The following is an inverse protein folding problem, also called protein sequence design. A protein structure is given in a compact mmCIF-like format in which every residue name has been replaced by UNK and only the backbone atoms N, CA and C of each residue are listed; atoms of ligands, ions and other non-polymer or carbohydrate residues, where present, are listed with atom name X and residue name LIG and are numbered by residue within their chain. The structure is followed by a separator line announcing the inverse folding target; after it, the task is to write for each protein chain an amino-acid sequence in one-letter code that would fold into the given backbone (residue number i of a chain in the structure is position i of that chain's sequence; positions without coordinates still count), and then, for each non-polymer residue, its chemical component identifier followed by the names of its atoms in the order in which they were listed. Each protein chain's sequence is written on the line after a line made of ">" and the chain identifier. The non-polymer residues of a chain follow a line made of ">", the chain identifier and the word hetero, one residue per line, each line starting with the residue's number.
data_IF_228502740025
#
_entry.id   IF_228502740025
#
_cell.length_a   1.000
_cell.length_b   1.000
_cell.length_c   1.000
_cell.angle_alpha   90.00
_cell.angle_beta   90.00
_cell.angle_gamma   90.00
#
_symmetry.space_group_name_H-M   'P 1'
#
loop_
_entity.id
_entity.type
_entity.pdbx_description
1 polymer ?
#
# COMPACT_ATOMS: atom_id res chain seq x y z
N UNK A 1 -7.83 28.14 8.48
CA UNK A 1 -6.35 27.78 8.22
C UNK A 1 -6.47 26.32 8.04
N UNK A 2 -6.55 25.74 6.61
CA UNK A 2 -6.36 24.49 6.54
C UNK A 2 -5.04 23.52 7.05
N UNK A 3 -5.33 22.70 7.34
CA UNK A 3 -3.74 21.87 7.61
C UNK A 3 -3.08 22.01 6.00
N UNK A 4 -3.47 21.34 5.44
CA UNK A 4 -2.97 21.58 3.80
C UNK A 4 -2.02 22.90 3.37
N UNK A 5 -2.96 23.89 3.97
CA UNK A 5 -1.71 25.12 4.40
C UNK A 5 -1.13 25.51 4.69
N UNK A 6 -1.06 24.24 5.90
CA UNK A 6 0.27 24.39 6.82
C UNK A 6 1.49 23.55 6.53
N UNK A 7 1.24 22.47 5.72
CA UNK A 7 1.92 21.90 4.75
C UNK A 7 3.02 22.75 4.00
N UNK A 8 1.76 22.85 3.17
CA UNK A 8 2.32 23.50 1.93
C UNK A 8 3.64 24.91 2.77
N UNK A 9 3.09 25.62 3.90
CA UNK A 9 4.00 26.65 4.16
C UNK A 9 5.05 25.78 4.66
N UNK A 10 4.81 24.57 5.51
CA UNK A 10 6.44 23.90 6.22
C UNK A 10 6.77 23.72 4.70
N UNK A 11 6.43 22.92 3.30
CA UNK A 11 7.61 22.70 2.68
C UNK A 11 8.20 23.72 1.68
N UNK A 12 7.47 24.66 1.32
CA UNK A 12 7.77 25.76 0.81
C UNK A 12 9.29 26.49 2.05
N UNK A 13 9.41 26.53 3.05
CA UNK A 13 10.38 26.69 4.23
C UNK A 13 11.39 25.72 4.14
N UNK A 14 11.21 24.79 4.15
CA UNK A 14 12.10 23.87 4.03
C UNK A 14 12.48 23.55 2.75
N UNK A 15 12.11 23.55 1.42
CA UNK A 15 12.72 23.29 0.26
C UNK A 15 13.30 24.44 -0.18
N UNK A 16 12.98 25.53 -0.13
CA UNK A 16 13.16 27.42 -0.43
C UNK A 16 12.28 27.24 -1.93
N UNK A 17 11.23 26.30 -2.48
CA UNK A 17 10.14 26.65 -3.32
C UNK A 17 8.98 25.67 -2.51
N UNK A 18 7.48 25.85 -3.45
CA UNK A 18 6.74 25.06 -3.35
C UNK A 18 6.96 23.41 -4.10
N UNK A 19 6.11 22.90 -3.20
CA UNK A 19 6.37 21.20 -3.64
C UNK A 19 5.52 20.95 -5.07
N UNK A 20 6.10 20.77 -5.91
CA UNK A 20 5.02 19.80 -7.18
C UNK A 20 4.10 18.38 -6.63
N UNK A 21 3.70 18.07 -7.47
CA UNK A 21 2.12 17.65 -7.49
C UNK A 21 2.87 15.80 -7.13
N UNK A 22 4.13 15.49 -7.35
CA UNK A 22 4.50 14.24 -7.31
C UNK A 22 5.53 14.41 -5.73
N UNK A 23 5.91 15.42 -5.22
CA UNK A 23 6.12 15.64 -3.93
C UNK A 23 5.03 15.29 -3.11
N UNK A 24 3.98 16.63 -3.79
CA UNK A 24 2.94 16.54 -2.59
C UNK A 24 2.45 15.42 -2.31
N UNK A 25 2.23 14.55 -3.14
CA UNK A 25 1.67 13.08 -2.98
C UNK A 25 2.35 12.11 -1.95
N UNK A 26 3.71 12.05 -1.97
CA UNK A 26 4.86 11.40 -1.02
C UNK A 26 4.64 12.26 0.59
N UNK A 27 4.42 13.40 0.92
CA UNK A 27 3.94 14.13 1.80
C UNK A 27 2.27 13.92 2.39
N UNK A 28 1.53 13.61 1.47
CA UNK A 28 0.31 13.62 1.84
C UNK A 28 0.06 12.32 2.49
N UNK A 29 1.48 11.39 2.41
CA UNK A 29 1.21 9.99 3.03
C UNK A 29 1.59 9.81 4.71
N UNK A 30 1.95 10.75 4.85
CA UNK A 30 1.81 11.09 6.46
C UNK A 30 0.37 11.84 6.86
N UNK A 31 -0.47 11.28 6.28
CA UNK A 31 -1.60 11.61 6.51
C UNK A 31 -2.37 12.83 7.41
N UNK A 32 -1.39 13.80 6.93
CA UNK A 32 -1.35 15.29 8.10
C UNK A 32 -0.59 15.17 9.12
N UNK A 33 -0.68 14.23 9.90
CA UNK A 33 0.39 14.43 11.20
C UNK A 33 1.21 14.87 11.75
N UNK A 34 1.68 15.39 12.26
CA UNK A 34 2.64 17.03 12.32
C UNK A 34 4.32 16.22 12.54
N UNK A 35 4.53 15.23 13.14
CA UNK A 35 5.32 14.03 13.65
C UNK A 35 6.39 13.95 12.30
N UNK A 36 5.28 13.03 11.89
CA UNK A 36 5.50 12.19 10.08
C UNK A 36 5.48 13.03 9.59
N UNK A 37 4.92 14.36 9.02
CA UNK A 37 5.47 15.45 7.72
C UNK A 37 6.70 16.02 8.44
N UNK A 38 6.88 16.38 9.49
CA UNK A 38 8.38 16.86 9.85
C UNK A 38 9.40 16.11 9.55
N UNK A 39 9.06 14.35 10.28
CA UNK A 39 10.45 13.49 9.70
C UNK A 39 10.30 13.25 8.38
N UNK A 40 9.57 13.49 7.44
CA UNK A 40 9.17 13.12 5.95
C UNK A 40 10.09 14.21 5.25
N UNK A 41 9.58 16.24 5.61
CA UNK A 41 10.07 16.75 5.10
C UNK A 41 11.61 17.31 5.43
N UNK A 42 12.12 16.86 6.63
CA UNK A 42 13.45 17.17 6.73
C UNK A 42 14.29 16.05 7.22
N UNK A 43 13.99 14.72 6.41
CA UNK A 43 14.42 13.55 5.85
C UNK A 43 14.74 13.78 4.63
N UNK A 44 14.22 14.36 3.69
CA UNK A 44 14.03 14.45 2.49
C UNK A 44 15.24 15.55 2.09
N UNK A 45 14.97 16.37 3.12
CA UNK A 45 16.23 17.71 2.70
C UNK A 45 17.68 17.58 3.60
N UNK A 46 18.20 16.72 4.30
CA UNK A 46 19.11 16.02 4.69
C UNK A 46 19.68 14.99 4.13
N UNK A 47 18.83 14.39 3.37
CA UNK A 47 19.36 13.04 2.64
C UNK A 47 19.74 13.74 0.77
N UNK A 48 19.33 15.17 1.00
CA UNK A 48 19.35 15.66 -0.64
C UNK A 48 18.54 15.66 -1.82
N UNK A 49 17.28 14.86 -1.10
CA UNK A 49 16.32 14.24 -2.15
C UNK A 49 15.30 15.30 -2.91
N UNK A 50 15.24 16.43 -3.03
CA UNK A 50 14.64 17.48 -3.16
C UNK A 50 15.56 18.67 -4.26
N UNK A 51 15.55 18.92 -5.08
CA UNK A 51 15.84 19.80 -6.26
C UNK A 51 14.78 20.92 -6.64
N UNK A 52 15.00 22.01 -6.89
CA UNK A 52 14.02 23.37 -7.37
C UNK A 52 14.62 23.02 -8.80
N UNK A 53 13.41 22.48 -9.34
CA UNK A 53 13.13 22.38 -10.96
C UNK A 53 11.96 23.08 -11.30
N UNK A 54 12.22 24.59 -12.50
CA UNK A 54 11.39 26.02 -12.60
C UNK A 54 10.48 26.68 -11.50
N UNK A 55 11.34 26.48 -10.42
CA UNK A 55 10.53 27.12 -9.29
C UNK A 55 10.10 26.30 -8.51
N UNK A 56 10.00 24.84 -8.73
CA UNK A 56 9.17 24.20 -7.74
C UNK A 56 10.14 22.89 -7.38
N UNK A 57 9.75 22.67 -6.02
CA UNK A 57 10.58 21.58 -5.61
C UNK A 57 9.93 20.30 -5.78
N UNK A 58 11.02 19.27 -6.40
CA UNK A 58 10.91 18.38 -7.19
C UNK A 58 11.53 17.06 -5.96
N UNK A 59 11.49 15.85 -5.86
CA UNK A 59 11.97 14.44 -5.67
C UNK A 59 12.94 14.62 -6.60
N UNK A 60 14.42 14.01 -6.09
CA UNK A 60 15.77 13.64 -6.86
C UNK A 60 15.59 12.43 -6.09
N UNK A 61 16.23 11.59 -7.06
CA UNK A 61 17.19 10.54 -6.88
C UNK A 61 17.02 9.26 -7.65
N UNK A 62 17.57 8.24 -8.04
CA UNK A 62 16.99 6.66 -8.31
C UNK A 62 16.04 6.11 -7.76
N UNK A 63 15.82 5.68 -6.67
CA UNK A 63 14.48 5.95 -5.65
C UNK A 63 13.72 6.73 -5.07
N UNK A 64 12.68 6.88 -5.74
CA UNK A 64 11.51 7.73 -5.51
C UNK A 64 10.80 6.59 -4.32
N UNK A 65 10.74 5.89 -4.27
CA UNK A 65 10.00 4.92 -2.93
C UNK A 65 11.06 4.62 -1.99
N UNK A 66 12.29 5.18 -2.03
CA UNK A 66 12.43 5.10 -0.35
C UNK A 66 12.58 5.83 0.47
N UNK A 67 11.99 5.23 1.68
CA UNK A 67 12.15 6.57 2.88
C UNK A 67 12.74 7.03 3.52
N UNK A 68 13.05 8.63 4.02
CA UNK A 68 14.09 9.11 4.66
C UNK A 68 14.61 8.09 6.13
N UNK A 69 15.52 7.73 6.46
CA UNK A 69 16.11 7.73 7.32
C UNK A 69 15.29 8.03 8.76
N UNK A 70 14.97 9.62 8.86
CA UNK A 70 14.41 9.95 10.19
C UNK A 70 13.10 9.31 9.77
N UNK A 71 12.43 8.74 8.87
CA UNK A 71 10.60 8.09 8.85
C UNK A 71 10.86 6.89 9.37
N UNK A 72 12.25 5.82 8.98
CA UNK A 72 12.42 4.77 9.05
C UNK A 72 12.49 4.69 10.88
N UNK A 73 13.20 5.30 11.66
CA UNK A 73 14.05 5.61 12.57
C UNK A 73 12.45 6.11 13.44
N UNK A 74 11.74 6.79 13.03
CA UNK A 74 10.54 7.18 14.06
C UNK A 74 9.56 5.79 13.93
N UNK A 75 9.36 5.13 12.74
CA UNK A 75 8.44 3.64 12.52
C UNK A 75 9.19 2.59 13.26
N UNK A 76 11.10 2.83 13.99
CA UNK A 76 10.92 1.64 14.68
C UNK A 76 11.01 2.20 16.26
N UNK A 77 10.92 3.26 16.39
CA UNK A 77 10.74 3.96 17.80
C UNK A 77 9.15 3.50 18.26
N UNK A 78 8.15 3.94 17.49
CA UNK A 78 6.58 3.56 17.58
C UNK A 78 6.59 2.00 17.95
N UNK A 79 7.11 1.17 16.62
CA UNK A 79 7.07 -0.48 17.13
C UNK A 79 7.31 -0.57 18.76
N UNK A 80 8.80 -0.58 18.73
CA UNK A 80 9.42 -0.84 19.46
C UNK A 80 8.51 -0.47 20.76
N UNK A 81 8.09 0.26 20.93
CA UNK A 81 7.03 0.73 21.94
C UNK A 81 5.83 -0.04 22.09
N UNK A 82 5.53 -0.99 21.33
CA UNK A 82 3.99 -1.67 21.55
C UNK A 82 4.22 -3.00 21.75
N UNK A 83 3.61 -4.01 22.22
CA UNK A 83 3.37 -5.38 22.71
C UNK A 83 3.39 -5.93 21.85
N UNK A 84 4.29 -7.29 22.06
CA UNK A 84 4.73 -8.53 20.85
C UNK A 84 3.52 -8.66 20.24
N UNK A 85 2.53 -8.76 20.39
CA UNK A 85 1.34 -8.64 19.61
C UNK A 85 0.75 -7.62 18.42
N UNK A 86 0.69 -6.77 18.96
CA UNK A 86 0.41 -5.80 18.56
C UNK A 86 1.70 -5.47 17.46
N UNK A 87 2.71 -5.33 17.59
CA UNK A 87 3.99 -5.05 16.72
C UNK A 87 3.90 -6.36 15.84
N UNK A 88 3.55 -7.82 15.71
CA UNK A 88 2.94 -9.23 15.12
C UNK A 88 2.09 -8.28 14.17
N UNK A 89 0.90 -8.01 14.85
CA UNK A 89 -0.34 -7.29 13.95
C UNK A 89 0.00 -6.31 12.68
N UNK A 90 1.07 -5.70 13.48
CA UNK A 90 1.55 -4.35 12.19
C UNK A 90 2.10 -4.64 10.90
N UNK A 91 3.24 -5.57 11.66
CA UNK A 91 4.29 -6.39 10.52
C UNK A 91 3.27 -6.80 9.24
N UNK A 92 2.59 -8.10 10.31
CA UNK A 92 1.59 -8.94 8.95
C UNK A 92 0.68 -7.67 7.71
N UNK A 93 0.36 -6.88 8.70
CA UNK A 93 -0.62 -5.39 8.24
C UNK A 93 -0.40 -4.81 6.63
N UNK A 94 1.20 -4.50 7.42
CA UNK A 94 2.24 -3.55 6.80
C UNK A 94 2.54 -4.44 5.23
N UNK A 95 2.49 -5.43 5.53
CA UNK A 95 2.81 -6.43 3.87
C UNK A 95 2.06 -6.27 3.20
N UNK A 96 0.64 -6.80 3.65
CA UNK A 96 -0.50 -6.96 3.08
C UNK A 96 -1.55 -6.11 2.25
N UNK A 97 -1.33 -4.92 2.43
CA UNK A 97 -1.27 -3.68 1.70
C UNK A 97 -1.93 -2.62 2.67
N UNK A 98 -2.85 -1.45 1.80
CA UNK A 98 -3.34 -0.44 2.85
C UNK A 98 -4.98 -0.90 3.62
N UNK A 99 -5.95 -1.60 3.24
CA UNK A 99 -6.76 -2.48 3.75
C UNK A 99 -6.93 -3.49 4.00
N UNK A 100 -7.01 -3.94 5.29
CA UNK A 100 -7.32 -5.50 5.32
C UNK A 100 -8.32 -5.63 6.71
N UNK A 101 -9.04 -6.83 6.21
CA UNK A 101 -9.76 -7.46 7.22
C UNK A 101 -9.15 -8.02 8.23
N UNK A 102 -9.96 -7.95 10.03
CA UNK A 102 -9.06 -8.84 10.55
C UNK A 102 -8.80 -10.45 10.42
N UNK A 103 -10.31 -10.58 9.75
CA UNK A 103 -10.48 -12.62 9.42
C UNK A 103 -9.16 -12.58 8.84
N UNK A 104 -8.66 -12.10 8.03
CA UNK A 104 -8.08 -12.20 7.16
C UNK A 104 -6.22 -12.02 7.35
N UNK A 105 -6.01 -11.02 8.41
CA UNK A 105 -4.71 -11.14 9.35
C UNK A 105 -4.95 -12.66 10.21
N UNK A 106 -5.97 -12.87 11.33
CA UNK A 106 -6.26 -13.76 11.65
C UNK A 106 -5.66 -15.03 11.42
N UNK A 107 -6.02 -15.53 9.96
CA UNK A 107 -5.76 -16.57 8.55
C UNK A 107 -4.18 -16.67 9.07
N UNK A 108 -4.23 -15.88 8.47
CA UNK A 108 -2.59 -15.08 8.33
C UNK A 108 -1.21 -15.56 9.59
N UNK A 109 -1.84 -15.37 10.79
CA UNK A 109 -1.41 -15.17 12.09
C UNK A 109 -1.82 -16.93 12.80
N UNK A 110 -2.77 -17.56 12.07
CA UNK A 110 -2.94 -18.75 12.69
C UNK A 110 -3.75 -18.95 13.99
N UNK A 111 -4.24 -17.57 14.24
CA UNK A 111 -5.21 -17.52 15.25
C UNK A 111 -6.81 -17.03 15.05
N UNK A 112 -7.28 -17.52 15.83
CA UNK A 112 -8.76 -16.86 16.14
C UNK A 112 -8.79 -15.41 15.96
N UNK A 113 -9.81 -14.51 15.45
CA UNK A 113 -9.54 -13.28 15.65
C UNK A 113 -9.68 -12.47 16.97
N UNK A 114 -10.33 -13.20 17.90
CA UNK A 114 -10.40 -13.02 18.98
C UNK A 114 -9.14 -12.66 19.76
N UNK A 115 -8.28 -12.98 19.51
CA UNK A 115 -7.01 -13.39 20.20
C UNK A 115 -5.99 -12.07 19.47
N UNK A 116 -6.42 -11.96 18.46
CA UNK A 116 -5.60 -10.33 18.00
C UNK A 116 -6.73 -9.21 18.62
N UNK A 117 -7.86 -8.87 19.48
CA UNK A 117 -8.62 -8.30 19.29
C UNK A 117 -7.71 -6.72 21.05
N UNK A 118 -6.88 -7.60 21.59
CA UNK A 118 -5.49 -6.56 22.48
C UNK A 118 -4.43 -5.90 21.63
N UNK A 119 -4.33 -6.49 20.50
CA UNK A 119 -3.05 -6.10 19.27
C UNK A 119 -3.51 -5.29 19.04
N UNK A 120 -5.16 -5.70 18.32
CA UNK A 120 -5.80 -4.64 17.83
C UNK A 120 -6.22 -3.06 18.20
N UNK A 121 -6.83 -3.32 19.58
CA UNK A 121 -7.10 -2.35 20.38
C UNK A 121 -5.73 -1.61 20.59
N UNK A 122 -4.49 -1.68 20.67
CA UNK A 122 -3.27 -1.63 21.45
C UNK A 122 -2.90 -0.95 20.31
N UNK A 123 -3.27 -0.88 18.80
CA UNK A 123 -2.83 -0.06 17.35
C UNK A 123 -3.70 0.93 17.37
N UNK A 124 -5.30 0.93 17.71
CA UNK A 124 -6.33 2.10 17.35
C UNK A 124 -6.07 2.92 18.55
N UNK A 125 -5.76 2.93 19.56
CA UNK A 125 -5.84 3.25 21.18
C UNK A 125 -4.10 4.48 20.15
N UNK A 126 -3.24 3.66 20.06
CA UNK A 126 -1.85 4.69 19.52
C UNK A 126 -2.11 5.07 18.24
N UNK A 127 -3.26 5.39 17.82
CA UNK A 127 -3.66 5.94 16.58
C UNK A 127 -2.75 5.46 14.97
N UNK A 128 -2.26 4.26 15.55
CA UNK A 128 -1.68 3.76 14.06
C UNK A 128 -2.41 3.04 12.95
N UNK A 129 -3.71 2.17 13.81
CA UNK A 129 -4.59 2.20 12.92
C UNK A 129 -5.87 2.58 12.85
N UNK A 130 -6.76 2.47 11.62
CA UNK A 130 -8.34 3.30 11.65
C UNK A 130 -8.86 2.52 10.85
N UNK A 131 -10.63 2.72 11.07
CA UNK A 131 -11.33 1.85 10.60
C UNK A 131 -11.86 2.42 9.51
N UNK A 132 -11.87 1.76 8.26
CA UNK A 132 -12.38 2.50 6.88
C UNK A 132 -13.94 2.22 6.76
N UNK A 133 -14.84 3.39 6.40
CA UNK A 133 -15.98 2.80 6.08
C UNK A 133 -16.65 1.39 5.62
N UNK A 134 -15.90 0.81 4.95
CA UNK A 134 -15.92 -0.43 4.61
C UNK A 134 -16.08 -1.44 5.86
N UNK A 135 -15.40 -1.61 7.05
CA UNK A 135 -15.19 -1.92 7.75
C UNK A 135 -13.53 -2.69 7.97
N UNK A 136 -12.86 -2.21 7.13
CA UNK A 136 -11.44 -2.54 6.82
C UNK A 136 -10.80 -1.75 7.55
N UNK A 137 -9.58 -2.19 8.49
CA UNK A 137 -8.43 -1.74 9.10
C UNK A 137 -7.39 -0.91 7.64
N UNK A 138 -6.89 0.06 8.32
CA UNK A 138 -6.12 0.91 7.24
C UNK A 138 -5.19 1.73 8.24
N UNK A 139 -3.64 1.69 7.48
CA UNK A 139 -2.92 2.75 8.33
C UNK A 139 -3.72 3.91 8.57
N UNK A 140 -3.01 4.71 9.81
CA UNK A 140 -3.48 6.01 9.85
C UNK A 140 -2.77 6.87 8.96
N UNK A 141 -1.29 6.67 8.65
CA UNK A 141 -0.17 6.69 8.54
C UNK A 141 0.01 6.10 7.40
N UNK A 142 0.43 6.44 5.71
CA UNK A 142 0.70 5.15 5.03
C UNK A 142 2.33 4.93 4.71
N UNK A 143 3.28 6.26 5.52
CA UNK A 143 4.61 6.58 5.50
C UNK A 143 4.95 5.09 6.76
N UNK A 144 4.35 5.22 7.58
CA UNK A 144 4.39 4.15 8.52
C UNK A 144 4.38 3.30 8.08
N UNK A 145 3.38 2.53 7.78
CA UNK A 145 3.00 1.42 7.36
C UNK A 145 4.03 0.80 5.73
N UNK A 146 4.86 2.32 4.77
CA UNK A 146 5.79 1.88 4.24
C UNK A 146 7.31 1.65 4.53
N UNK A 147 7.33 2.17 6.22
CA UNK A 147 8.42 2.01 6.92
C UNK A 147 8.56 0.74 7.39
N UNK A 148 7.62 0.24 8.23
CA UNK A 148 7.75 -1.10 9.03
C UNK A 148 7.75 -2.53 7.17
N UNK A 149 7.08 -2.27 6.24
CA UNK A 149 7.23 -3.32 5.22
C UNK A 149 8.73 -3.29 4.46
N UNK A 150 8.98 -1.63 4.87
CA UNK A 150 10.93 -1.72 4.30
C UNK A 150 11.46 -2.15 5.48
N UNK A 151 11.22 -2.35 6.43
CA UNK A 151 11.90 -2.91 7.27
C UNK A 151 12.13 -4.53 7.47
N UNK A 152 11.28 -4.93 6.81
CA UNK A 152 11.12 -6.60 6.91
C UNK A 152 12.22 -6.71 5.53
N UNK A 153 13.19 -7.92 6.16
CA UNK A 153 13.90 -8.78 5.42
C UNK A 153 13.02 -9.44 4.05
N UNK A 154 13.17 -9.03 2.88
CA UNK A 154 12.51 -9.60 1.43
C UNK A 154 12.29 -10.98 1.18
N UNK A 155 12.99 -11.79 2.29
CA UNK A 155 12.14 -13.50 2.44
C UNK A 155 11.17 -13.07 2.80
N UNK A 156 11.46 -12.63 4.28
CA UNK A 156 10.34 -12.49 4.52
C UNK A 156 8.85 -11.73 4.47
N UNK A 157 9.01 -11.18 3.46
CA UNK A 157 7.94 -9.70 2.82
C UNK A 157 7.75 -10.99 1.96
N UNK A 158 7.98 -11.22 1.22
CA UNK A 158 7.94 -12.44 0.10
C UNK A 158 6.93 -13.80 0.59
N UNK A 159 7.55 -14.11 1.60
CA UNK A 159 6.47 -15.38 2.68
C UNK A 159 5.60 -15.22 3.52
N UNK A 160 5.34 -13.87 3.86
CA UNK A 160 4.03 -13.10 3.78
C UNK A 160 2.85 -13.58 2.84
N UNK A 161 3.35 -12.44 1.70
CA UNK A 161 2.65 -12.28 0.37
C UNK A 161 2.24 -14.09 -0.22
N UNK A 162 3.02 -14.87 0.00
CA UNK A 162 2.70 -16.04 -0.56
C UNK A 162 2.32 -16.66 0.39
N UNK A 163 1.90 -16.61 1.48
CA UNK A 163 0.99 -17.02 2.26
C UNK A 163 -0.19 -16.54 2.24
N UNK A 164 -0.27 -15.29 1.62
CA UNK A 164 -1.68 -14.41 1.90
C UNK A 164 -2.07 -15.14 0.43
N UNK A 165 -1.50 -15.04 -0.81
CA UNK A 165 -2.37 -15.71 -1.88
C UNK A 165 -2.31 -17.07 -1.83
N UNK A 166 -1.90 -17.91 -0.63
CA UNK A 166 -2.47 -19.25 -0.77
C UNK A 166 -3.36 -19.40 0.42
N UNK A 167 -3.76 -18.74 0.76
CA UNK A 167 -4.95 -18.81 2.12
C UNK A 167 -6.06 -18.18 1.94
N UNK A 168 -6.62 -17.85 0.61
CA UNK A 168 -7.84 -18.17 0.02
C UNK A 168 -8.60 -19.25 0.02
N UNK A 169 -9.82 -19.85 -0.37
CA UNK A 169 -10.55 -20.62 -0.39
C UNK A 169 -9.95 -21.78 -1.61
N UNK A 170 -9.00 -22.64 -1.18
CA UNK A 170 -8.86 -23.66 -1.82
C UNK A 170 -8.03 -23.23 -3.74
N UNK A 171 -7.25 -22.40 -3.67
CA UNK A 171 -6.80 -22.36 -5.23
C UNK A 171 -5.83 -23.72 -5.44
N UNK A 172 -5.98 -24.48 -6.14
CA UNK A 172 -4.88 -25.36 -6.27
C UNK A 172 -3.61 -24.98 -7.40
N UNK A 173 -2.57 -24.98 -7.39
CA UNK A 173 -0.88 -24.58 -7.14
C UNK A 173 -0.65 -24.06 -8.59
N UNK A 174 -0.44 -22.69 -8.56
CA UNK A 174 0.45 -22.43 -9.57
C UNK A 174 1.64 -21.65 -9.14
N UNK A 175 3.06 -22.73 -10.23
CA UNK A 175 3.89 -22.72 -9.89
C UNK A 175 4.95 -21.22 -10.19
N UNK A 176 5.88 -21.26 -9.36
CA UNK A 176 6.51 -20.00 -9.01
C UNK A 176 7.12 -19.12 -9.98
N UNK A 177 6.52 -17.88 -10.23
CA UNK A 177 7.09 -16.95 -10.62
C UNK A 177 8.39 -16.20 -10.41
N UNK A 178 9.33 -16.60 -10.61
CA UNK A 178 10.47 -16.39 -10.99
C UNK A 178 10.40 -14.88 -11.72
N UNK A 179 11.35 -13.96 -11.02
CA UNK A 179 11.65 -12.29 -11.94
C UNK A 179 11.51 -12.59 -13.49
N UNK A 180 10.58 -11.98 -14.30
CA UNK A 180 11.20 -11.58 -14.81
C UNK A 180 9.91 -10.18 -15.36
N UNK A 181 10.76 -8.97 -16.09
CA UNK A 181 10.02 -7.74 -16.50
C UNK A 181 8.88 -8.16 -17.17
N UNK A 182 7.49 -7.52 -17.67
CA UNK A 182 6.74 -7.72 -18.62
C UNK A 182 6.63 -8.75 -19.13
N UNK A 183 5.31 -9.58 -18.90
CA UNK A 183 4.70 -10.52 -19.97
C UNK A 183 3.42 -11.20 -19.40
N UNK A 184 3.20 -11.96 -18.29
CA UNK A 184 2.35 -12.85 -17.82
C UNK A 184 1.08 -12.26 -17.19
N UNK A 185 0.14 -12.12 -17.01
CA UNK A 185 -0.66 -11.99 -15.87
C UNK A 185 -1.51 -13.61 -15.58
N UNK A 186 -1.48 -13.34 -13.80
CA UNK A 186 -1.89 -14.12 -13.59
C UNK A 186 -3.48 -15.40 -13.99
N UNK A 187 -3.58 -16.09 -13.60
CA UNK A 187 -4.70 -16.95 -14.00
C UNK A 187 -5.90 -16.31 -13.55
N UNK A 188 -5.99 -15.69 -12.59
CA UNK A 188 -6.61 -14.91 -11.87
C UNK A 188 -7.46 -13.88 -12.90
N UNK A 189 -5.90 -12.69 -12.72
CA UNK A 189 -6.11 -11.25 -12.96
C UNK A 189 -6.23 -11.91 -14.79
N UNK A 190 -6.03 -13.00 -15.34
CA UNK A 190 -7.13 -12.68 -17.35
C UNK A 190 -8.29 -13.17 -17.07
N UNK A 191 -8.82 -13.62 -16.13
CA UNK A 191 -10.47 -13.97 -15.97
C UNK A 191 -11.08 -12.50 -15.06
N UNK A 192 -10.58 -11.82 -14.38
CA UNK A 192 -10.90 -10.89 -14.19
C UNK A 192 -10.89 -10.23 -15.54
N UNK A 193 -9.35 -9.82 -16.21
CA UNK A 193 -9.27 -8.71 -16.98
C UNK A 193 -10.00 -8.93 -18.67
N UNK A 194 -10.59 -11.05 -18.77
CA UNK A 194 -11.88 -11.15 -19.88
C UNK A 194 -13.18 -10.44 -19.29
N UNK A 195 -13.72 -10.72 -18.05
CA UNK A 195 -14.68 -10.31 -17.64
C UNK A 195 -14.94 -8.43 -17.81
N UNK A 196 -13.87 -8.05 -17.59
CA UNK A 196 -13.55 -6.37 -17.64
C UNK A 196 -14.21 -6.02 -18.59
N UNK A 197 -12.96 -6.68 -19.64
CA UNK A 197 -13.53 -6.68 -21.32
C UNK A 197 -15.05 -6.39 -21.74
N UNK A 198 -15.71 -7.91 -21.16
CA UNK A 198 -17.25 -8.13 -21.46
C UNK A 198 -18.08 -7.08 -21.23
N UNK A 199 -17.54 -5.80 -20.27
CA UNK A 199 -18.37 -4.94 -19.67
C UNK A 199 -19.19 -4.99 -18.34
N UNK A 200 -18.63 -6.46 -17.58
CA UNK A 200 -19.22 -6.76 -16.61
C UNK A 200 -18.45 -5.60 -15.59
N UNK A 201 -19.59 -5.40 -14.15
CA UNK A 201 -19.50 -4.24 -13.27
C UNK A 201 -18.81 -5.32 -12.44
N UNK A 202 -18.00 -4.93 -11.19
CA UNK A 202 -17.16 -5.59 -9.91
C UNK A 202 -18.27 -6.69 -9.37
N UNK A 203 -19.59 -6.34 -9.01
CA UNK A 203 -20.15 -7.18 -8.11
C UNK A 203 -20.82 -8.13 -9.28
N UNK A 204 -21.11 -8.13 -10.76
CA UNK A 204 -21.31 -8.95 -11.51
C UNK A 204 -20.01 -10.13 -11.63
N UNK A 205 -18.76 -9.72 -11.53
CA UNK A 205 -17.38 -10.40 -11.83
C UNK A 205 -17.55 -11.20 -10.27
N UNK A 206 -17.54 -10.49 -9.18
CA UNK A 206 -17.78 -11.16 -7.80
C UNK A 206 -19.00 -12.80 -7.60
N UNK A 207 -20.10 -11.94 -8.62
CA UNK A 207 -20.93 -13.48 -8.73
C UNK A 207 -20.70 -14.17 -9.69
N UNK A 208 -19.77 -13.83 -11.02
CA UNK A 208 -19.18 -15.28 -11.68
C UNK A 208 -18.31 -15.46 -11.33
N UNK A 209 -17.15 -15.00 -10.13
CA UNK A 209 -16.38 -15.80 -9.62
C UNK A 209 -16.16 -16.05 -8.30
N UNK A 210 -17.53 -15.92 -7.61
CA UNK A 210 -17.73 -16.53 -6.10
C UNK A 210 -16.68 -16.11 -5.13
N UNK A 211 -16.18 -14.59 -5.28
CA UNK A 211 -15.67 -13.47 -4.73
C UNK A 211 -16.11 -12.36 -4.49
N UNK A 212 -15.40 -11.75 -3.35
CA UNK A 212 -16.21 -10.39 -2.95
C UNK A 212 -16.28 -9.10 -3.63
N UNK A 213 -16.93 -8.40 -4.51
CA UNK A 213 -16.87 -7.01 -5.05
C UNK A 213 -15.40 -6.47 -4.57
N UNK A 214 -15.30 -6.51 -3.06
CA UNK A 214 -13.90 -5.92 -2.94
C UNK A 214 -12.38 -6.60 -3.47
N UNK A 215 -12.71 -7.74 -3.64
CA UNK A 215 -11.61 -8.98 -4.00
C UNK A 215 -11.48 -8.07 -5.55
N UNK A 216 -12.43 -8.17 -6.29
CA UNK A 216 -12.79 -7.82 -7.63
C UNK A 216 -12.10 -6.56 -7.79
N UNK A 217 -12.70 -5.23 -6.72
CA UNK A 217 -11.57 -4.04 -7.12
C UNK A 217 -9.91 -4.57 -6.84
N UNK A 218 -10.00 -4.81 -6.15
CA UNK A 218 -8.05 -5.26 -5.94
C UNK A 218 -7.72 -5.71 -7.57
N UNK A 219 -8.00 -6.92 -8.05
CA UNK A 219 -7.37 -7.25 -9.25
C UNK A 219 -7.99 -6.07 -10.15
N UNK A 220 -8.87 -5.45 -10.35
CA UNK A 220 -8.76 -4.44 -11.24
C UNK A 220 -7.83 -3.49 -10.64
N UNK A 221 -7.79 -2.69 -9.56
CA UNK A 221 -6.37 -1.86 -9.12
C UNK A 221 -5.21 -2.42 -10.01
N UNK A 222 -4.53 -3.99 -9.66
CA UNK A 222 -3.50 -4.32 -10.00
C UNK A 222 -3.33 -4.38 -11.55
N UNK A 223 -4.39 -4.61 -11.87
CA UNK A 223 -4.46 -4.74 -13.21
C UNK A 223 -4.07 -3.24 -13.71
N UNK A 224 -4.62 -2.00 -13.13
CA UNK A 224 -4.32 -1.19 -13.62
C UNK A 224 -2.71 -0.10 -13.49
N UNK A 225 -2.17 -0.79 -12.45
CA UNK A 225 -0.81 -1.01 -12.04
C UNK A 225 0.45 -1.68 -13.02
N UNK A 226 -0.33 -2.53 -13.40
CA UNK A 226 0.65 -3.47 -13.99
C UNK A 226 0.30 -3.31 -16.01
N UNK A 227 -0.56 -2.68 -16.46
CA UNK A 227 -0.27 -2.34 -17.80
C UNK A 227 -0.73 -0.24 -17.41
N UNK A 228 0.12 -0.29 -16.57
CA UNK A 228 0.20 1.30 -16.68
C UNK A 228 -0.97 2.43 -17.24
N UNK A 229 -2.38 1.65 -16.75
CA UNK A 229 -3.56 2.42 -17.16
C UNK A 229 -4.42 2.97 -16.14
N UNK A 230 -4.75 4.12 -16.58
CA UNK A 230 -5.36 5.23 -15.52
C UNK A 230 -7.05 4.79 -15.32
N UNK A 231 -7.65 3.93 -16.39
CA UNK A 231 -9.04 3.67 -15.99
C UNK A 231 -9.35 2.55 -16.20
N UNK A 232 -10.40 1.88 -15.86
CA UNK A 232 -10.69 0.24 -16.33
C UNK A 232 -11.13 0.16 -17.53
N UNK A 233 -11.55 1.27 -18.10
CA UNK A 233 -11.99 1.30 -20.04
C UNK A 233 -10.61 0.78 -20.67
N UNK A 234 -9.01 1.54 -20.26
CA UNK A 234 -8.16 1.04 -20.77
C UNK A 234 -7.85 -0.23 -19.87
N UNK A 235 -8.36 -0.90 -19.45
CA UNK A 235 -7.89 -1.83 -19.37
C UNK A 235 -8.64 -3.35 -20.08
N UNK A 236 -9.83 -2.67 -20.07
CA UNK A 236 -10.73 -3.64 -21.28
C UNK A 236 -10.44 -3.11 -22.75
N UNK A 237 -10.13 -2.09 -23.37
CA UNK A 237 -9.21 -2.34 -24.69
C UNK A 237 -8.14 -3.50 -24.72
N UNK A 238 -6.83 -3.24 -23.69
CA UNK A 238 -6.08 -4.19 -23.55
C UNK A 238 -6.02 -5.30 -23.95
N UNK A 239 -7.30 -5.93 -22.89
CA UNK A 239 -7.74 -7.29 -23.20
C UNK A 239 -8.75 -7.54 -24.89
N UNK A 240 -9.16 -6.69 -25.25
CA UNK A 240 -9.88 -7.37 -26.82
C UNK A 240 -8.52 -7.11 -27.63
N UNK A 241 -7.46 -6.22 -27.76
CA UNK A 241 -6.62 -6.53 -28.58
C UNK A 241 -5.22 -7.83 -28.30
N UNK A 242 -5.12 -8.89 -29.30
CA UNK A 242 -4.46 -10.15 -29.18
C UNK A 242 -3.17 -9.86 -28.94
N UNK A 243 -2.66 -9.73 -27.83
CA UNK A 243 -1.45 -10.09 -27.71
C UNK A 243 -0.50 -11.04 -28.25
N UNK A 244 0.26 -10.25 -29.74
CA UNK A 244 1.11 -11.19 -30.37
C UNK A 244 2.18 -11.39 -29.44
N UNK A 245 2.91 -12.75 -29.12
CA UNK A 245 3.61 -13.32 -28.72
C UNK A 245 5.11 -13.11 -29.06
#
# INVERSE_FOLDING_TARGET
>A
MSDLDAVLRLCATAFGAPPATGLLEVIAGAGGDQRWTRALVDGLVEEGRVRVDDGLAVLHGDDPDRLPERVVDLAREILAAREPGCRQLLCVAAVLGPSLDLDRIAEMVERPAAVLLPAWQEAFDAGLLRSSDGGDLVFAHEVLRRAIAGSMPAAIRCALLRQHEQGGPAATPAEPAGSHLAGRLTAREQTVMALVARGRSNQQIARSLGISSHAVKRHVSNLLIKFDCSNRTEVALLAVTPQRS
#
